data_IF_380625478705
#
_entry.id   IF_380625478705
#
_cell.length_a   1.000
_cell.length_b   1.000
_cell.length_c   1.000
_cell.angle_alpha   90.00
_cell.angle_beta   90.00
_cell.angle_gamma   90.00
#
_symmetry.space_group_name_H-M   'P 1'
#
loop_
_entity.id
_entity.type
_entity.pdbx_description
1 polymer ?
#
# COMPACT_ATOMS: atom_id res chain seq x y z
N UNK A 1 -15.25 7.72 -4.35
CA UNK A 1 -15.04 7.23 -6.01
C UNK A 1 -14.00 8.39 -6.68
N UNK A 2 -14.04 9.46 -5.92
CA UNK A 2 -12.59 10.55 -6.88
C UNK A 2 -11.59 10.24 -6.92
N UNK A 3 -10.89 9.24 -5.83
CA UNK A 3 -9.75 8.13 -5.88
C UNK A 3 -9.25 7.59 -7.08
N UNK A 4 -10.45 6.47 -7.11
CA UNK A 4 -10.52 5.96 -8.68
C UNK A 4 -10.65 6.33 -9.69
N UNK A 5 -11.61 8.20 -10.07
CA UNK A 5 -11.33 9.03 -10.52
C UNK A 5 -10.12 9.51 -11.44
N UNK A 6 -9.29 9.81 -10.39
CA UNK A 6 -7.65 10.14 -10.37
C UNK A 6 -7.02 9.03 -10.76
N UNK A 7 -7.12 7.87 -10.54
CA UNK A 7 -6.09 7.08 -11.08
C UNK A 7 -6.92 6.15 -12.69
N UNK A 8 -7.87 6.81 -12.81
CA UNK A 8 -8.39 6.62 -14.39
C UNK A 8 -7.96 7.68 -15.07
N UNK A 9 -8.28 8.68 -13.95
CA UNK A 9 -6.95 10.00 -15.17
C UNK A 9 -5.63 9.78 -15.28
N UNK A 10 -4.60 9.32 -14.77
CA UNK A 10 -3.87 8.98 -14.51
C UNK A 10 -3.29 7.41 -15.86
N UNK A 11 -4.08 6.91 -16.00
CA UNK A 11 -3.87 6.14 -17.35
C UNK A 11 -5.14 5.03 -16.90
N UNK A 12 -5.12 4.35 -15.60
CA UNK A 12 -5.99 3.54 -15.76
C UNK A 12 -7.34 3.20 -16.88
N UNK A 13 -7.49 2.36 -16.63
CA UNK A 13 -8.41 1.71 -18.37
C UNK A 13 -10.15 2.16 -17.54
N UNK A 14 -10.93 0.97 -16.86
CA UNK A 14 -11.79 1.32 -15.83
C UNK A 14 -11.33 0.95 -14.31
N UNK A 15 -12.23 1.27 -13.39
CA UNK A 15 -12.56 1.22 -11.95
C UNK A 15 -13.88 0.46 -11.79
N UNK A 16 -13.49 -0.60 -10.39
CA UNK A 16 -14.39 -1.24 -9.65
C UNK A 16 -14.42 -0.52 -8.03
N UNK A 17 -15.19 0.28 -7.93
CA UNK A 17 -15.97 0.87 -6.21
C UNK A 17 -16.47 -0.46 -6.02
N UNK A 18 -16.13 -1.27 -4.78
CA UNK A 18 -16.50 -2.02 -3.83
C UNK A 18 -16.97 -0.83 -2.84
N UNK A 19 -18.29 -0.82 -2.93
CA UNK A 19 -19.02 0.54 -1.63
C UNK A 19 -19.41 -0.05 -0.47
N UNK A 20 -18.66 0.09 0.81
CA UNK A 20 -19.36 0.00 1.74
C UNK A 20 -18.96 1.48 2.72
N UNK A 21 -20.22 1.39 3.75
CA UNK A 21 -19.70 2.17 5.12
C UNK A 21 -19.32 1.68 5.86
N UNK A 22 -18.74 0.13 6.08
CA UNK A 22 -18.09 -0.44 7.05
C UNK A 22 -16.40 -0.25 6.91
N UNK A 23 -16.06 0.26 8.57
CA UNK A 23 -14.48 0.29 8.54
C UNK A 23 -13.94 -0.92 8.47
N UNK A 24 -13.16 -0.62 7.02
CA UNK A 24 -12.64 -1.91 6.62
C UNK A 24 -11.31 -2.67 7.19
N UNK A 25 -10.89 -3.40 8.03
CA UNK A 25 -9.59 -4.55 7.73
C UNK A 25 -8.87 -4.78 7.23
N UNK A 26 -7.52 -4.72 7.01
CA UNK A 26 -6.23 -5.27 5.66
C UNK A 26 -7.10 -6.76 5.35
N UNK A 27 -7.59 -7.62 6.44
CA UNK A 27 -8.24 -8.64 5.96
C UNK A 27 -9.55 -9.07 5.34
N UNK A 28 -10.51 -8.09 5.51
CA UNK A 28 -11.36 -8.25 4.74
C UNK A 28 -11.20 -7.21 3.25
N UNK A 29 -10.28 -6.36 3.18
CA UNK A 29 -9.53 -5.88 2.43
C UNK A 29 -9.19 -6.90 1.18
N UNK A 30 -8.76 -7.96 1.91
CA UNK A 30 -7.50 -8.88 1.24
C UNK A 30 -8.92 -9.30 0.38
N UNK A 31 -9.50 -10.05 1.46
CA UNK A 31 -11.15 -11.31 1.02
C UNK A 31 -11.68 -10.51 -0.56
N UNK A 32 -11.88 -8.89 -0.13
CA UNK A 32 -12.22 -8.49 -1.13
C UNK A 32 -11.92 -8.08 -2.51
N UNK A 33 -10.57 -8.46 -2.29
CA UNK A 33 -9.69 -8.06 -3.60
C UNK A 33 -9.76 -9.71 -4.05
N UNK A 34 -9.45 -10.61 -3.49
CA UNK A 34 -9.56 -11.82 -3.41
C UNK A 34 -10.94 -12.66 -4.83
N UNK A 35 -12.00 -11.51 -4.22
CA UNK A 35 -12.63 -11.76 -4.90
C UNK A 35 -13.00 -11.67 -5.97
N UNK A 36 -12.44 -9.95 -6.35
CA UNK A 36 -12.29 -9.34 -7.83
C UNK A 36 -11.32 -9.80 -8.08
N UNK A 37 -9.67 -10.68 -7.72
CA UNK A 37 -8.93 -11.40 -8.63
C UNK A 37 -9.88 -12.69 -8.93
N UNK A 38 -10.39 -13.29 -8.90
CA UNK A 38 -11.57 -14.87 -9.12
C UNK A 38 -12.17 -14.25 -10.31
N UNK A 39 -12.75 -13.06 -10.21
CA UNK A 39 -13.33 -12.63 -11.49
C UNK A 39 -13.16 -11.89 -12.35
N UNK A 40 -11.91 -11.54 -12.31
CA UNK A 40 -11.25 -10.44 -13.20
C UNK A 40 -10.13 -10.95 -14.17
N UNK A 41 -9.57 -12.32 -13.13
CA UNK A 41 -8.69 -12.94 -13.31
C UNK A 41 -7.14 -12.25 -14.21
N UNK A 42 -7.24 -11.39 -13.43
CA UNK A 42 -5.33 -10.80 -13.69
C UNK A 42 -4.63 -11.39 -13.80
N UNK A 43 -3.62 -11.27 -14.43
CA UNK A 43 -2.26 -11.92 -14.79
C UNK A 43 -1.19 -11.17 -13.40
N UNK A 44 -1.10 -10.00 -13.21
CA UNK A 44 -0.51 -9.56 -11.92
C UNK A 44 -1.44 -8.01 -11.25
N UNK A 45 -1.21 -8.10 -10.32
CA UNK A 45 -1.82 -7.65 -8.79
C UNK A 45 -0.38 -6.23 -8.40
N UNK A 46 -1.17 -5.43 -8.36
CA UNK A 46 -0.13 -4.58 -8.10
C UNK A 46 -0.85 -3.56 -7.32
N UNK A 47 -0.26 -3.58 -5.18
CA UNK A 47 -0.62 -2.47 -4.35
C UNK A 47 0.07 -2.04 -3.81
N UNK A 48 0.50 -0.77 -3.29
CA UNK A 48 1.26 -0.39 -2.22
C UNK A 48 1.53 -0.86 -1.12
N UNK A 49 2.98 -0.66 -0.94
CA UNK A 49 3.22 -1.34 0.54
C UNK A 49 2.37 -1.23 1.31
N UNK A 50 1.80 -0.42 2.05
CA UNK A 50 1.06 0.11 3.02
C UNK A 50 0.26 1.49 3.20
N UNK A 51 -0.76 1.15 3.61
CA UNK A 51 -1.45 2.59 3.78
C UNK A 51 -1.22 3.59 4.98
N UNK A 52 -1.17 4.68 4.63
CA UNK A 52 -0.60 5.55 5.68
C UNK A 52 -1.53 5.92 6.63
N UNK A 53 -2.85 5.69 7.15
CA UNK A 53 -3.52 5.82 7.75
C UNK A 53 -3.51 4.71 8.89
N UNK A 54 -3.62 3.52 8.26
CA UNK A 54 -3.40 2.05 9.10
C UNK A 54 -2.03 1.97 9.69
N UNK A 55 -1.10 2.12 8.36
CA UNK A 55 0.57 1.63 8.61
C UNK A 55 0.61 0.03 9.04
N UNK A 56 -0.07 -0.52 8.73
CA UNK A 56 -0.18 -2.21 8.66
C UNK A 56 0.84 -2.94 7.81
N UNK A 57 0.95 -2.28 6.58
CA UNK A 57 1.75 -3.51 5.78
C UNK A 57 1.17 -4.72 5.34
N UNK A 58 0.38 -5.32 5.70
CA UNK A 58 -0.72 -6.51 5.17
C UNK A 58 -1.63 -6.75 4.13
N UNK A 59 -2.27 -5.76 3.51
CA UNK A 59 -3.23 -6.33 2.54
C UNK A 59 -2.57 -7.09 1.30
N UNK A 60 -1.40 -6.69 0.97
CA UNK A 60 -0.84 -7.21 -0.26
C UNK A 60 -0.61 -8.70 -0.04
N UNK A 61 0.23 -8.72 1.13
CA UNK A 61 0.35 -10.41 1.48
C UNK A 61 -0.77 -11.23 1.66
N UNK A 62 -1.73 -10.46 2.50
CA UNK A 62 -3.16 -11.56 2.92
C UNK A 62 -3.51 -12.13 1.80
N UNK A 63 -3.47 -10.89 0.67
CA UNK A 63 -4.18 -11.41 -0.45
C UNK A 63 -2.93 -12.55 -1.54
N UNK A 64 -1.96 -12.27 -1.40
CA UNK A 64 -1.25 -13.38 -2.01
C UNK A 64 -1.56 -14.74 -1.37
N UNK A 65 -1.54 -14.76 -0.39
CA UNK A 65 -1.92 -15.75 1.02
C UNK A 65 -3.36 -16.30 0.52
N UNK A 66 -4.46 -15.24 0.61
CA UNK A 66 -5.37 -16.40 0.36
C UNK A 66 -5.74 -16.51 -1.31
N UNK A 67 -5.09 -16.09 -2.70
CA UNK A 67 -5.10 -16.58 -3.39
C UNK A 67 -4.63 -17.46 -3.87
N UNK A 68 -3.27 -18.25 -2.97
CA UNK A 68 -2.10 -18.90 -3.41
C UNK A 68 -1.35 -18.41 -4.17
N UNK A 69 -1.49 -17.14 -4.64
CA UNK A 69 -0.13 -16.54 -5.44
C UNK A 69 1.47 -16.02 -4.78
N UNK A 70 2.68 -16.25 -5.58
CA UNK A 70 3.43 -16.01 -5.15
C UNK A 70 3.35 -13.81 -5.07
N UNK A 71 4.43 -13.42 -4.08
CA UNK A 71 4.57 -12.49 -3.71
C UNK A 71 5.69 -11.80 -4.37
N UNK A 72 5.83 -10.45 -4.01
CA UNK A 72 7.19 -9.77 -4.32
C UNK A 72 6.98 -8.53 -3.95
N UNK A 73 6.80 -8.39 -2.28
CA UNK A 73 6.88 -6.88 -1.40
C UNK A 73 8.00 -6.25 -1.66
N UNK A 74 7.79 -4.80 -1.53
CA UNK A 74 8.44 -4.06 -1.44
C UNK A 74 9.23 -3.65 -2.52
N UNK A 75 8.33 -3.87 -3.31
CA UNK A 75 9.26 -3.79 -4.49
C UNK A 75 9.74 -2.61 -4.96
N UNK A 76 11.44 -2.29 -5.81
CA UNK A 76 11.91 -1.11 -6.22
C UNK A 76 11.87 -0.90 -7.52
N UNK A 77 12.11 -2.24 -8.21
CA UNK A 77 12.07 -2.49 -10.08
C UNK A 77 11.06 -3.60 -9.98
N UNK A 78 10.22 -3.32 -11.16
CA UNK A 78 9.49 -4.95 -11.88
C UNK A 78 10.13 -4.80 -13.69
N UNK A 79 10.53 -6.03 -13.46
CA UNK A 79 10.00 -6.20 -14.78
C UNK A 79 9.59 -7.94 -15.23
N UNK A 80 8.88 -7.78 -15.90
CA UNK A 80 7.73 -8.44 -16.76
C UNK A 80 8.92 -9.54 -17.72
N UNK A 81 9.14 -10.64 -17.66
CA UNK A 81 10.05 -11.57 -18.49
C UNK A 81 9.25 -12.91 -18.81
N UNK A 82 8.34 -12.54 -20.00
CA UNK A 82 7.32 -13.79 -20.13
C UNK A 82 5.78 -14.07 -19.48
N UNK A 83 6.52 -15.58 -18.70
CA UNK A 83 5.52 -16.02 -18.00
C UNK A 83 5.67 -15.77 -16.43
N UNK A 84 6.79 -15.08 -16.49
CA UNK A 84 7.66 -14.64 -14.54
C UNK A 84 7.55 -12.61 -14.94
N UNK A 85 7.51 -12.19 -13.24
CA UNK A 85 8.50 -11.29 -12.95
C UNK A 85 9.17 -11.31 -12.14
N UNK A 86 10.26 -10.55 -12.50
CA UNK A 86 11.46 -9.97 -11.64
C UNK A 86 11.33 -9.20 -10.79
N UNK A 87 11.35 -9.10 -9.77
CA UNK A 87 10.84 -8.00 -8.32
C UNK A 87 12.45 -8.29 -7.76
N UNK A 88 12.74 -6.63 -8.17
CA UNK A 88 13.97 -5.96 -7.22
C UNK A 88 13.59 -5.56 -5.74
N UNK A 89 13.47 -5.89 -4.76
CA UNK A 89 12.78 -5.47 -3.37
C UNK A 89 13.91 -4.66 -2.62
N UNK A 90 13.13 -3.77 -1.73
CA UNK A 90 13.91 -3.09 -0.29
C UNK A 90 14.04 -4.08 0.58
N UNK A 91 14.75 -4.74 0.75
CA UNK A 91 15.28 -5.45 1.91
C UNK A 91 16.36 -4.90 3.09
N UNK A 92 16.59 -4.80 4.26
CA UNK A 92 17.18 -3.86 5.61
C UNK A 92 18.32 -3.68 4.92
N UNK A 93 18.88 -4.70 4.46
CA UNK A 93 20.59 -4.84 4.30
C UNK A 93 21.09 -3.99 2.85
N UNK A 94 19.66 -3.96 1.76
CA UNK A 94 20.06 -3.96 0.40
C UNK A 94 19.03 -4.27 -0.30
N UNK A 95 18.96 -4.80 -1.43
CA UNK A 95 18.38 -5.20 -2.11
C UNK A 95 18.51 -6.67 -2.60
N UNK A 96 17.32 -7.08 -2.44
CA UNK A 96 16.93 -8.78 -3.05
C UNK A 96 16.03 -8.83 -4.50
N UNK A 97 16.76 -9.49 -5.23
CA UNK A 97 15.73 -9.68 -6.21
C UNK A 97 15.20 -11.13 -6.62
N UNK A 98 13.61 -11.24 -6.54
CA UNK A 98 13.31 -12.35 -6.87
C UNK A 98 12.13 -12.85 -8.11
N UNK A 99 12.55 -13.72 -8.53
CA UNK A 99 11.79 -14.54 -9.97
C UNK A 99 10.73 -15.00 -9.22
N UNK A 100 9.29 -14.51 -9.84
CA UNK A 100 7.74 -14.90 -9.55
C UNK A 100 7.32 -15.19 -10.70
N UNK A 101 6.32 -16.67 -10.65
CA UNK A 101 5.35 -17.35 -11.81
C UNK A 101 4.36 -16.06 -11.84
N UNK A 102 3.70 -15.71 -12.65
CA UNK A 102 2.60 -15.45 -13.12
C UNK A 102 1.78 -16.30 -12.97
N UNK A 103 0.26 -16.23 -12.52
CA UNK A 103 0.23 -14.99 -12.17
C UNK A 103 0.72 -14.62 -10.36
N UNK A 104 1.00 -13.46 -10.63
CA UNK A 104 1.38 -12.72 -8.64
C UNK A 104 0.87 -11.51 -8.11
N UNK A 105 0.97 -11.11 -7.06
CA UNK A 105 0.68 -9.97 -6.29
C UNK A 105 2.32 -9.38 -5.85
N UNK A 106 1.99 -7.93 -6.63
CA UNK A 106 3.56 -7.57 -6.09
C UNK A 106 2.92 -5.38 -5.16
N UNK A 107 3.71 -5.45 -4.22
CA UNK A 107 3.83 -4.59 -3.15
C UNK A 107 4.67 -3.15 -3.20
N UNK A 108 4.19 -2.38 -3.93
CA UNK A 108 5.68 -1.11 -4.44
C UNK A 108 5.98 -0.15 -3.23
N UNK A 109 6.99 -0.22 -2.99
CA UNK A 109 7.94 0.79 -2.07
C UNK A 109 7.84 1.75 -2.92
N UNK A 110 8.36 3.44 -2.33
CA UNK A 110 8.18 4.52 -3.19
C UNK A 110 9.26 4.90 -4.15
N UNK A 111 10.81 3.76 -3.93
CA UNK A 111 11.55 4.30 -5.02
C UNK A 111 11.36 3.70 -6.16
N UNK A 112 9.94 2.87 -6.20
CA UNK A 112 9.41 2.22 -7.90
C UNK A 112 9.62 3.34 -8.47
N UNK A 113 8.89 4.41 -8.76
CA UNK A 113 8.68 5.31 -9.86
C UNK A 113 8.31 6.50 -8.96
N UNK A 114 8.59 7.45 -9.90
CA UNK A 114 7.68 8.76 -9.60
C UNK A 114 6.71 8.87 -10.64
N UNK A 115 5.40 9.33 -9.59
CA UNK A 115 3.89 8.80 -9.82
C UNK A 115 3.99 10.57 -11.57
N UNK A 116 3.49 10.64 -12.52
CA UNK A 116 3.25 11.01 -13.27
C UNK A 116 1.67 12.18 -12.80
N UNK A 117 1.85 13.46 -13.34
CA UNK A 117 0.69 14.36 -13.23
C UNK A 117 -0.50 13.85 -14.04
N UNK A 118 -1.49 14.27 -13.67
CA UNK A 118 -2.88 14.63 -14.82
C UNK A 118 -3.13 15.79 -15.32
N UNK A 119 -3.42 15.65 -16.45
CA UNK A 119 -3.97 16.87 -17.25
C UNK A 119 -5.24 16.85 -17.10
N UNK A 120 -6.20 18.65 -17.21
CA UNK A 120 -6.95 18.70 -17.05
C UNK A 120 -8.21 18.28 -18.63
N UNK A 121 -7.88 17.61 -19.51
CA UNK A 121 -7.54 16.70 -20.69
C UNK A 121 -8.00 15.18 -20.13
N UNK A 122 -7.11 15.09 -19.25
CA UNK A 122 -7.45 13.51 -18.75
C UNK A 122 -8.54 13.50 -17.64
N UNK A 123 -8.12 14.57 -16.99
CA UNK A 123 -9.45 14.49 -15.98
C UNK A 123 -10.63 14.24 -16.51
N UNK A 124 -10.88 15.25 -17.50
CA UNK A 124 -12.44 15.09 -18.14
C UNK A 124 -13.00 13.96 -18.80
N UNK A 125 -11.76 13.05 -19.72
CA UNK A 125 -11.90 11.57 -20.10
C UNK A 125 -11.86 10.89 -18.75
N UNK A 126 -11.18 10.98 -17.55
CA UNK A 126 -11.53 10.26 -16.72
C UNK A 126 -13.07 10.39 -15.85
N UNK A 127 -14.01 11.17 -15.94
CA UNK A 127 -15.17 11.19 -15.69
C UNK A 127 -16.14 10.30 -16.67
N UNK A 128 -15.80 10.05 -17.73
CA UNK A 128 -15.99 9.57 -19.21
C UNK A 128 -16.12 7.74 -18.57
N UNK A 129 -15.30 7.36 -18.34
CA UNK A 129 -14.44 5.69 -18.39
C UNK A 129 -15.73 5.08 -17.15
N UNK A 130 -15.76 3.92 -17.22
CA UNK A 130 -16.57 2.87 -16.88
C UNK A 130 -16.06 3.00 -15.41
N UNK A 131 -17.02 2.71 -14.53
CA UNK A 131 -17.23 2.89 -13.13
C UNK A 131 -18.07 1.91 -12.75
N UNK A 132 -17.61 0.31 -12.60
CA UNK A 132 -18.49 -0.48 -12.29
C UNK A 132 -18.62 0.01 -10.15
N UNK A 133 -19.72 -0.46 -9.70
CA UNK A 133 -19.91 -0.28 -8.00
C UNK A 133 -20.78 -1.68 -7.98
N UNK A 134 -20.26 -2.22 -7.06
CA UNK A 134 -20.50 -3.23 -6.34
C UNK A 134 -20.62 -3.32 -4.47
N UNK A 135 -20.77 -4.08 -3.88
CA UNK A 135 -21.37 -4.09 -2.75
C UNK A 135 -20.25 -5.81 -2.54
N UNK A 136 -19.81 -5.21 -0.82
CA UNK A 136 -19.23 -6.79 -0.43
C UNK A 136 -20.29 -7.85 0.02
N UNK A 137 -21.48 -7.82 -0.40
CA UNK A 137 -22.35 -8.86 -0.20
C UNK A 137 -22.57 -9.30 -1.52
N UNK A 138 -22.30 -8.64 -2.57
CA UNK A 138 -22.51 -9.27 -4.04
C UNK A 138 -21.35 -10.00 -4.56
N UNK A 139 -19.97 -9.53 -3.83
CA UNK A 139 -19.11 -10.50 -3.43
C UNK A 139 -18.91 -11.31 -2.80
N UNK A 140 -19.90 -12.24 -1.84
CA UNK A 140 -20.07 -12.90 -1.01
C UNK A 140 -19.09 -12.88 0.01
N UNK A 141 -18.49 -11.75 0.43
CA UNK A 141 -17.89 -11.43 1.86
C UNK A 141 -18.16 -11.03 2.71
N UNK A 142 -17.62 -11.74 3.84
CA UNK A 142 -18.20 -11.10 5.34
C UNK A 142 -16.90 -9.81 5.75
N UNK A 143 -17.13 -8.38 5.67
CA UNK A 143 -16.63 -7.79 6.08
C UNK A 143 -16.32 -7.08 7.75
N UNK A 144 -16.99 -7.99 8.62
CA UNK A 144 -17.46 -8.15 9.97
C UNK A 144 -15.72 -8.19 10.81
N UNK A 145 -15.54 -6.75 11.08
CA UNK A 145 -14.13 -6.46 12.38
C UNK A 145 -13.91 -7.56 12.46
N UNK A 146 -12.44 -8.50 13.12
CA UNK A 146 -11.83 -9.48 13.59
C UNK A 146 -11.20 -8.28 15.21
N UNK A 147 -10.57 -7.23 15.25
CA UNK A 147 -10.34 -6.19 15.65
C UNK A 147 -10.72 -5.44 16.36
N UNK A 148 -11.16 -4.91 17.98
CA UNK A 148 -11.75 -3.82 18.01
C UNK A 148 -10.67 -2.84 18.36
N UNK A 149 -10.68 -1.52 17.93
CA UNK A 149 -10.29 -0.67 19.09
C UNK A 149 -10.80 -0.07 20.34
N UNK A 150 -10.06 -0.18 21.28
CA UNK A 150 -10.58 0.35 22.62
C UNK A 150 -10.04 2.07 22.94
N UNK A 151 -9.17 1.67 22.18
CA UNK A 151 -8.80 3.73 22.87
C UNK A 151 -7.58 4.21 21.52
N UNK A 152 -7.98 5.12 21.02
CA UNK A 152 -7.12 6.05 20.47
C UNK A 152 -6.48 7.45 21.20
N UNK A 153 -5.40 7.55 21.29
CA UNK A 153 -4.65 8.81 22.27
C UNK A 153 -3.68 9.25 21.13
N UNK A 154 -3.29 10.79 21.34
CA UNK A 154 -2.13 11.85 20.94
C UNK A 154 -1.10 10.93 21.63
N UNK A 155 -0.24 11.07 20.71
CA UNK A 155 1.36 10.46 21.44
C UNK A 155 1.96 11.33 22.56
N UNK A 156 2.70 11.51 23.48
CA UNK A 156 3.23 12.50 24.42
C UNK A 156 3.75 13.17 23.41
N UNK A 157 3.31 14.79 23.63
CA UNK A 157 4.11 15.57 23.21
C UNK A 157 5.70 15.85 23.55
N UNK A 158 6.95 16.10 22.61
CA UNK A 158 7.93 16.25 22.89
C UNK A 158 8.40 17.43 23.32
N UNK A 159 8.64 17.29 24.47
CA UNK A 159 9.43 17.98 25.43
C UNK A 159 10.63 19.19 25.05
N UNK A 160 9.96 20.77 25.71
CA UNK A 160 11.40 21.36 24.84
C UNK A 160 12.47 21.01 24.55
N UNK A 161 13.57 21.23 23.68
CA UNK A 161 15.02 21.23 22.97
C UNK A 161 15.69 22.25 24.25
N UNK A 162 16.72 21.84 24.15
CA UNK A 162 18.21 22.66 24.19
C UNK A 162 19.17 23.13 23.52
N UNK A 163 19.35 24.56 23.47
CA UNK A 163 20.34 25.18 22.25
C UNK A 163 21.53 24.76 22.74
N UNK A 164 22.35 24.71 22.05
CA UNK A 164 23.60 24.47 23.10
C UNK A 164 24.54 25.87 22.27
N UNK A 165 25.74 26.30 22.74
CA UNK A 165 26.29 27.11 21.99
C UNK A 165 27.72 26.25 21.36
N UNK A 166 28.48 25.48 21.89
CA UNK A 166 29.32 24.39 20.94
C UNK A 166 28.87 23.58 21.10
N UNK A 167 30.10 22.50 20.20
CA UNK A 167 30.32 21.28 20.00
C UNK A 167 30.80 20.41 21.64
N UNK A 168 31.38 21.47 22.24
CA UNK A 168 32.00 20.68 23.28
C UNK A 168 30.88 20.31 24.56
N UNK A 169 30.02 21.60 24.46
CA UNK A 169 28.87 21.19 25.14
C UNK A 169 27.76 20.59 24.72
N UNK A 170 27.61 20.39 23.27
CA UNK A 170 26.75 19.34 23.36
C UNK A 170 27.27 17.63 22.95
N UNK A 171 28.23 17.91 22.89
CA UNK A 171 29.37 15.79 23.55
C UNK A 171 29.39 16.20 25.33
N UNK A 172 29.19 16.98 26.20
CA UNK A 172 29.05 16.70 27.48
C UNK A 172 27.61 16.67 27.07
N UNK A 173 26.46 17.28 26.81
CA UNK A 173 25.08 16.97 27.50
C UNK A 173 24.96 15.48 26.68
N UNK A 174 25.28 15.24 25.59
CA UNK A 174 24.89 13.50 25.00
C UNK A 174 25.84 12.65 25.94
N UNK A 175 26.59 12.83 26.58
CA UNK A 175 27.42 11.88 27.45
C UNK A 175 26.53 11.72 28.70
N UNK A 176 26.79 12.61 29.23
CA UNK A 176 26.18 13.15 30.36
C UNK A 176 24.88 13.35 30.98
N UNK A 177 23.96 13.64 30.23
CA UNK A 177 22.90 14.20 30.93
C UNK A 177 22.00 13.07 29.59
N UNK A 178 22.11 12.74 28.96
CA UNK A 178 20.92 11.99 27.78
C UNK A 178 21.86 10.79 27.33
N UNK A 179 22.84 10.26 27.93
CA UNK A 179 23.62 8.92 27.82
C UNK A 179 23.60 8.08 26.53
N UNK A 180 23.47 8.93 25.20
CA UNK A 180 23.45 8.45 24.58
C UNK A 180 24.68 8.19 23.65
N UNK A 181 25.84 8.18 23.87
CA UNK A 181 27.48 8.22 23.60
C UNK A 181 28.12 8.00 24.99
#
# INVERSE_FOLDING_TARGET
QETLRTAMAIGADRAILVETDAELQPLAVAKLLKALVDKEQPGLVILGKQAIDDDCNQTGQMLAALAGLPQGTFASKVEVAGDKVNVTREVDGGLETVSLSLPAVVTTDLRLNEPRYVTLPNIMKAKKKQLDVTKPSDLGVDVAPRLKTLKVSEPPKRSAGIKVPDVATLVSKLKNDAKVL
#
